data_IF_688628348453
#
_entry.id   IF_688628348453
#
_cell.length_a   1.000
_cell.length_b   1.000
_cell.length_c   1.000
_cell.angle_alpha   90.00
_cell.angle_beta   90.00
_cell.angle_gamma   90.00
#
_symmetry.space_group_name_H-M   'P 1'
#
loop_
_entity.id
_entity.type
_entity.pdbx_description
1 polymer ?
#
# COMPACT_ATOMS: atom_id res chain seq x y z
N UNK A 1 20.16 -23.63 -5.09
CA UNK A 1 19.49 -21.99 -4.28
C UNK A 1 19.98 -22.27 -2.99
N UNK A 2 21.47 -21.77 -2.48
CA UNK A 2 21.90 -21.83 -1.54
C UNK A 2 21.09 -21.72 0.16
N UNK A 3 20.61 -22.52 0.69
CA UNK A 3 20.03 -22.23 2.18
C UNK A 3 21.04 -21.47 2.66
N UNK A 4 20.90 -19.93 3.17
CA UNK A 4 21.82 -19.59 4.02
C UNK A 4 21.88 -20.00 5.34
N UNK A 5 22.32 -20.58 6.04
CA UNK A 5 22.40 -21.29 7.34
C UNK A 5 23.06 -19.97 7.75
N UNK A 6 22.72 -19.43 8.93
CA UNK A 6 23.98 -18.62 9.75
C UNK A 6 24.30 -19.28 10.58
N UNK A 7 25.78 -19.41 10.20
CA UNK A 7 26.78 -19.97 11.35
C UNK A 7 27.64 -18.99 11.81
N UNK A 8 27.96 -19.37 12.64
CA UNK A 8 29.13 -18.74 13.49
C UNK A 8 30.27 -18.23 12.30
N UNK A 9 30.36 -18.71 11.27
CA UNK A 9 31.56 -18.26 9.84
C UNK A 9 30.75 -16.79 9.70
N UNK A 10 29.36 -16.61 9.27
CA UNK A 10 28.44 -15.44 8.64
C UNK A 10 28.66 -14.35 9.46
N UNK A 11 28.98 -14.70 10.92
CA UNK A 11 29.13 -13.36 12.01
C UNK A 11 30.65 -13.49 11.98
N UNK A 12 31.28 -11.95 11.40
CA UNK A 12 32.58 -11.79 11.51
C UNK A 12 33.46 -12.38 12.79
N UNK A 13 34.78 -13.09 12.91
CA UNK A 13 35.12 -13.46 13.85
C UNK A 13 35.59 -12.52 15.16
N UNK A 14 35.06 -11.51 14.89
CA UNK A 14 35.30 -10.37 15.74
C UNK A 14 34.33 -10.88 17.35
N UNK A 15 35.41 -11.02 17.80
CA UNK A 15 35.34 -10.43 19.01
C UNK A 15 34.44 -10.95 20.10
N UNK A 16 34.61 -10.61 21.20
CA UNK A 16 33.93 -10.45 22.55
C UNK A 16 34.57 -8.69 22.65
N UNK A 17 34.07 -8.03 21.74
CA UNK A 17 33.29 -6.65 21.66
C UNK A 17 32.53 -7.05 22.43
N UNK A 18 31.90 -5.76 23.21
CA UNK A 18 30.96 -5.95 24.36
C UNK A 18 30.34 -4.86 22.74
N UNK A 19 29.59 -5.78 21.94
CA UNK A 19 28.53 -5.24 21.05
C UNK A 19 27.77 -4.20 21.96
N UNK A 20 28.03 -3.46 21.93
CA UNK A 20 27.00 -2.13 22.42
C UNK A 20 25.77 -2.43 22.03
N UNK A 21 25.19 -2.36 23.74
CA UNK A 21 23.79 -3.04 23.76
C UNK A 21 22.56 -2.26 22.28
N UNK A 22 23.10 -1.16 21.91
CA UNK A 22 22.40 -0.47 21.13
C UNK A 22 22.97 -1.08 19.58
N UNK A 23 22.27 -2.16 19.18
CA UNK A 23 22.22 -3.07 17.95
C UNK A 23 21.67 -1.18 16.50
N UNK A 24 22.19 -0.72 15.69
CA UNK A 24 21.31 0.17 15.11
C UNK A 24 19.95 -0.12 14.99
N UNK A 25 19.14 0.63 14.72
CA UNK A 25 17.99 0.14 14.18
C UNK A 25 17.77 0.01 12.69
N UNK A 26 17.35 -0.99 12.09
CA UNK A 26 17.02 -1.59 10.74
C UNK A 26 16.04 -0.65 9.75
N UNK A 27 16.93 0.30 8.99
CA UNK A 27 15.86 0.94 7.99
C UNK A 27 15.01 0.18 7.65
N UNK A 28 13.60 0.75 7.60
CA UNK A 28 12.36 0.65 6.84
C UNK A 28 12.14 2.02 6.04
N UNK A 29 11.51 1.25 4.92
CA UNK A 29 11.03 2.14 4.21
C UNK A 29 9.74 2.87 4.96
N UNK A 30 8.96 3.84 4.13
CA UNK A 30 7.32 4.35 4.75
C UNK A 30 6.58 3.19 4.10
N UNK A 31 5.70 2.57 4.50
CA UNK A 31 4.65 1.86 4.66
C UNK A 31 3.47 2.42 4.14
N UNK A 32 3.35 2.87 2.74
CA UNK A 32 2.28 3.57 2.40
C UNK A 32 1.10 3.08 1.29
N UNK A 33 1.27 2.04 0.86
CA UNK A 33 0.38 1.24 -0.13
C UNK A 33 -0.36 0.52 0.44
N UNK A 34 -0.72 0.52 1.55
CA UNK A 34 -1.92 -0.17 3.14
C UNK A 34 -2.90 0.98 3.20
N UNK A 35 -2.04 2.47 2.94
CA UNK A 35 -3.37 3.63 3.51
C UNK A 35 -4.74 3.68 2.61
N UNK A 36 -5.60 3.81 3.23
CA UNK A 36 -6.92 4.11 2.61
C UNK A 36 -7.62 3.01 1.90
N UNK A 37 -6.86 1.54 2.16
CA UNK A 37 -7.34 0.04 1.84
C UNK A 37 -8.63 -0.44 2.96
N UNK A 38 -9.63 -0.85 2.26
CA UNK A 38 -10.69 -1.05 3.25
C UNK A 38 -10.09 -2.62 3.87
N UNK A 39 -10.01 -2.96 4.97
CA UNK A 39 -9.91 -3.95 5.91
C UNK A 39 -11.62 -5.15 5.81
N UNK A 40 -10.76 -6.30 5.22
CA UNK A 40 -11.89 -7.56 5.25
C UNK A 40 -10.96 -8.52 6.28
N UNK A 41 -12.06 -8.90 6.96
CA UNK A 41 -11.47 -10.39 7.28
C UNK A 41 -12.43 -11.56 6.81
N UNK A 42 -11.45 -12.94 6.36
CA UNK A 42 -11.86 -14.14 6.03
C UNK A 42 -12.06 -15.14 7.20
N UNK A 43 -13.20 -15.41 7.27
CA UNK A 43 -13.46 -16.93 8.04
C UNK A 43 -12.77 -17.75 7.97
N UNK A 44 -11.91 -18.53 8.93
CA UNK A 44 -11.28 -19.15 8.79
C UNK A 44 -12.21 -21.14 8.24
N UNK A 45 -11.44 -21.73 7.26
CA UNK A 45 -12.25 -22.63 6.69
C UNK A 45 -13.27 -22.50 5.48
N UNK A 46 -13.97 -21.81 5.21
CA UNK A 46 -15.00 -21.18 4.28
C UNK A 46 -14.11 -21.34 2.26
N UNK A 47 -12.75 -21.92 2.41
CA UNK A 47 -12.21 -21.70 0.88
C UNK A 47 -11.08 -21.13 0.72
N UNK A 48 -10.74 -20.86 -0.49
CA UNK A 48 -9.52 -20.31 -0.50
C UNK A 48 -9.71 -18.91 -1.24
N UNK A 49 -11.08 -18.47 -1.54
CA UNK A 49 -11.16 -17.40 -2.81
C UNK A 49 -12.56 -16.97 -1.91
N UNK A 50 -11.95 -15.61 -1.73
CA UNK A 50 -13.61 -14.78 -1.21
C UNK A 50 -13.96 -14.06 -2.16
N UNK A 51 -15.52 -13.93 -1.94
CA UNK A 51 -15.95 -12.73 -2.28
C UNK A 51 -16.81 -11.92 -1.97
N UNK A 52 -16.37 -10.57 -2.77
CA UNK A 52 -17.21 -9.58 -2.18
C UNK A 52 -18.25 -8.97 -3.39
N UNK A 53 -19.13 -8.71 -2.70
CA UNK A 53 -20.38 -8.17 -3.48
C UNK A 53 -20.92 -6.89 -3.45
N UNK A 54 -20.79 -5.89 -4.35
CA UNK A 54 -21.59 -4.67 -4.51
C UNK A 54 -23.00 -4.94 -5.49
N UNK A 55 -24.03 -3.60 -4.98
CA UNK A 55 -24.79 -3.63 -5.96
C UNK A 55 -24.53 -2.11 -6.39
N UNK A 56 -24.95 -2.27 -8.18
CA UNK A 56 -24.71 -1.10 -8.68
C UNK A 56 -25.75 -0.24 -8.35
N UNK A 57 -25.75 0.96 -8.39
CA UNK A 57 -26.92 2.09 -8.33
C UNK A 57 -27.75 2.14 -9.29
N UNK A 58 -28.93 2.01 -8.54
CA UNK A 58 -30.50 2.24 -9.13
C UNK A 58 -30.51 3.46 -10.32
N UNK A 59 -30.85 3.74 -11.29
CA UNK A 59 -31.18 4.94 -12.29
C UNK A 59 -31.92 5.42 -11.42
N UNK A 60 -32.02 6.60 -11.78
CA UNK A 60 -32.95 7.97 -11.28
C UNK A 60 -34.04 8.17 -12.12
N UNK A 61 -34.35 7.22 -13.38
CA UNK A 61 -35.61 7.36 -13.84
C UNK A 61 -36.59 6.72 -12.65
N UNK A 62 -37.97 7.52 -12.36
CA UNK A 62 -38.75 6.94 -11.66
C UNK A 62 -39.99 7.89 -12.30
N UNK A 63 -40.75 6.94 -12.44
CA UNK A 63 -42.27 7.35 -12.96
C UNK A 63 -42.92 8.14 -11.98
N UNK A 64 -43.78 9.27 -11.75
CA UNK A 64 -44.88 10.07 -11.36
C UNK A 64 -45.92 8.80 -10.78
N UNK A 65 -46.60 9.25 -9.72
CA UNK A 65 -47.57 8.12 -9.49
C UNK A 65 -48.68 9.14 -9.94
N UNK A 66 -49.62 9.05 -10.80
CA UNK A 66 -50.66 9.81 -11.46
C UNK A 66 -51.94 9.47 -11.04
N UNK A 67 -52.44 8.21 -9.86
CA UNK A 67 -53.31 8.20 -9.21
C UNK A 67 -54.02 7.15 -10.26
N UNK A 68 -53.48 7.03 -11.66
CA UNK A 68 -54.40 5.69 -12.60
C UNK A 68 -54.65 4.39 -11.90
N UNK A 69 -53.51 3.93 -10.80
CA UNK A 69 -53.44 2.37 -11.12
C UNK A 69 -52.15 1.76 -11.47
N UNK A 70 -51.26 2.29 -12.41
CA UNK A 70 -50.39 2.24 -12.58
C UNK A 70 -49.22 1.82 -12.58
N UNK A 71 -48.70 0.85 -11.88
CA UNK A 71 -47.67 0.92 -11.11
C UNK A 71 -46.44 1.53 -12.19
N UNK A 72 -44.80 1.97 -11.70
CA UNK A 72 -43.47 2.47 -12.18
C UNK A 72 -42.82 1.49 -12.43
N UNK A 73 -42.28 1.28 -13.76
CA UNK A 73 -41.89 0.99 -14.23
C UNK A 73 -40.53 0.03 -13.18
N UNK A 74 -40.10 -1.38 -12.70
CA UNK A 74 -39.56 -2.05 -11.26
C UNK A 74 -38.16 -1.99 -12.71
N UNK A 75 -37.15 -1.75 -11.85
CA UNK A 75 -35.93 -1.76 -11.97
C UNK A 75 -35.11 -2.70 -11.51
N UNK A 76 -34.38 -4.03 -11.78
CA UNK A 76 -33.57 -5.37 -11.14
C UNK A 76 -32.39 -4.81 -10.71
N UNK A 77 -32.40 -4.78 -9.51
CA UNK A 77 -30.81 -4.47 -9.05
C UNK A 77 -29.35 -5.26 -9.52
N UNK A 78 -28.71 -4.58 -10.18
CA UNK A 78 -27.59 -5.38 -10.73
C UNK A 78 -26.27 -5.59 -9.39
N UNK A 79 -26.02 -6.92 -9.28
CA UNK A 79 -24.96 -6.84 -8.72
C UNK A 79 -23.65 -7.43 -9.20
N UNK A 80 -22.34 -7.20 -8.70
CA UNK A 80 -20.67 -6.66 -9.27
C UNK A 80 -20.33 -7.93 -7.87
N UNK A 81 -20.12 -8.88 -8.68
CA UNK A 81 -19.41 -10.00 -7.92
C UNK A 81 -17.55 -9.95 -8.14
N UNK A 82 -16.67 -9.44 -7.26
CA UNK A 82 -15.30 -9.46 -7.20
C UNK A 82 -14.97 -10.13 -6.40
N UNK A 83 -14.16 -11.17 -7.34
CA UNK A 83 -13.18 -12.28 -6.53
C UNK A 83 -11.82 -12.80 -5.72
N UNK A 84 -11.36 -12.37 -4.92
CA UNK A 84 -10.15 -12.42 -4.04
C UNK A 84 -9.60 -14.03 -4.07
N UNK A 85 -8.22 -14.23 -4.25
CA UNK A 85 -7.96 -15.35 -3.81
C UNK A 85 -6.47 -15.44 -2.48
N UNK A 86 -6.93 -16.38 -1.95
CA UNK A 86 -6.01 -16.07 -0.97
C UNK A 86 -4.83 -16.56 -1.01
N UNK A 87 -3.53 -15.67 -0.53
CA UNK A 87 -2.00 -16.48 -1.57
C UNK A 87 -1.39 -16.02 0.34
N UNK A 88 -0.50 -16.99 0.74
CA UNK A 88 0.33 -17.48 1.25
C UNK A 88 1.71 -16.80 1.64
N UNK A 89 2.26 -16.59 2.37
CA UNK A 89 3.61 -16.13 2.45
C UNK A 89 4.37 -16.50 3.03
N UNK A 90 5.38 -16.67 3.17
CA UNK A 90 6.38 -17.27 4.41
C UNK A 90 7.79 -16.80 4.62
N UNK A 91 8.54 -16.36 5.22
CA UNK A 91 10.02 -16.68 5.34
C UNK A 91 10.29 -17.24 6.65
N UNK A 92 11.44 -17.60 6.57
CA UNK A 92 12.15 -18.35 7.35
C UNK A 92 13.73 -17.59 7.54
N UNK A 93 14.33 -17.66 9.11
CA UNK A 93 15.69 -17.42 9.72
C UNK A 93 16.34 -19.32 10.04
N UNK A 94 17.22 -19.56 9.32
CA UNK A 94 17.95 -20.72 10.34
C UNK A 94 19.01 -20.37 10.40
N UNK A 95 18.89 -21.05 12.31
CA UNK A 95 20.07 -20.44 13.20
C UNK A 95 20.47 -21.64 13.62
N UNK A 96 22.06 -21.69 13.64
CA UNK A 96 22.77 -23.17 14.35
C UNK A 96 23.04 -23.01 15.77
N UNK A 97 22.78 -24.13 15.99
CA UNK A 97 22.79 -24.24 17.81
C UNK A 97 24.00 -23.66 18.74
N UNK A 98 25.06 -23.44 18.12
CA UNK A 98 26.08 -22.89 18.56
C UNK A 98 25.95 -21.27 18.81
N UNK A 99 25.37 -20.71 17.67
CA UNK A 99 24.88 -19.41 17.77
C UNK A 99 23.96 -19.05 19.28
N UNK A 100 23.12 -20.01 19.67
CA UNK A 100 22.03 -19.85 20.45
C UNK A 100 22.88 -20.05 21.94
N UNK A 101 23.73 -20.76 22.19
CA UNK A 101 24.22 -21.28 22.87
C UNK A 101 25.47 -20.18 23.25
N UNK A 102 26.26 -19.45 22.48
CA UNK A 102 26.74 -18.88 23.00
C UNK A 102 26.78 -17.10 22.50
N UNK A 103 25.54 -17.07 22.37
CA UNK A 103 25.33 -15.39 22.13
C UNK A 103 23.93 -15.26 23.16
N UNK A 104 24.04 -14.02 23.65
CA UNK A 104 22.83 -13.61 24.68
C UNK A 104 21.39 -13.75 23.77
N UNK A 105 20.27 -14.39 24.78
CA UNK A 105 19.28 -14.26 24.50
C UNK A 105 18.61 -13.21 23.31
N UNK A 106 18.98 -12.07 23.38
CA UNK A 106 18.86 -10.73 22.74
C UNK A 106 18.78 -11.17 21.00
N UNK A 107 19.59 -12.02 20.73
CA UNK A 107 19.41 -12.02 18.99
C UNK A 107 18.39 -12.84 18.80
N UNK A 108 17.80 -14.04 19.43
CA UNK A 108 16.32 -14.61 19.04
C UNK A 108 15.05 -13.29 18.74
N UNK A 109 15.28 -12.44 19.64
CA UNK A 109 14.16 -11.55 19.86
C UNK A 109 14.58 -10.60 18.55
N UNK A 110 15.58 -9.77 18.45
CA UNK A 110 15.98 -9.48 16.73
C UNK A 110 15.83 -9.81 15.97
N UNK A 111 16.22 -11.21 15.44
CA UNK A 111 15.34 -12.21 14.20
C UNK A 111 14.03 -12.40 14.42
N UNK A 112 12.95 -12.41 15.56
CA UNK A 112 11.80 -11.91 15.45
C UNK A 112 11.59 -10.52 15.20
N UNK A 113 12.58 -9.79 15.49
CA UNK A 113 11.60 -8.44 15.03
C UNK A 113 11.81 -8.26 13.47
N UNK A 114 13.29 -8.39 13.25
CA UNK A 114 13.45 -8.66 11.57
C UNK A 114 12.41 -9.59 10.84
N UNK A 115 11.95 -10.48 11.27
CA UNK A 115 10.63 -10.89 10.39
C UNK A 115 9.30 -10.63 10.97
N UNK A 116 9.18 -10.08 11.85
CA UNK A 116 8.11 -8.91 11.98
C UNK A 116 7.83 -7.51 11.00
N UNK A 117 9.32 -6.77 10.66
CA UNK A 117 9.22 -5.70 9.66
C UNK A 117 9.08 -6.11 8.80
N UNK A 118 9.84 -7.67 8.23
CA UNK A 118 9.42 -8.06 6.76
C UNK A 118 8.34 -8.62 6.23
N UNK A 119 7.27 -9.22 7.39
CA UNK A 119 5.61 -9.21 7.40
C UNK A 119 5.00 -8.16 6.63
N UNK A 120 5.16 -7.09 7.50
CA UNK A 120 4.90 -5.59 7.28
C UNK A 120 5.08 -4.97 5.67
N UNK A 121 6.54 -5.31 5.44
CA UNK A 121 7.50 -4.75 4.31
C UNK A 121 6.42 -5.30 3.10
N UNK A 122 6.39 -6.95 3.39
CA UNK A 122 5.57 -7.57 1.81
C UNK A 122 4.25 -7.17 1.97
N UNK A 123 3.64 -6.68 2.72
CA UNK A 123 2.17 -6.58 2.54
C UNK A 123 2.02 -5.52 2.18
N UNK A 124 2.65 -4.56 2.49
CA UNK A 124 2.71 -3.37 1.55
C UNK A 124 3.62 -3.49 0.12
N UNK A 125 4.27 -4.27 -0.02
CA UNK A 125 4.53 -4.24 -1.39
C UNK A 125 3.88 -5.30 -2.58
N UNK A 126 3.00 -5.52 -2.04
CA UNK A 126 2.25 -7.01 -2.40
C UNK A 126 0.77 -5.43 -2.95
N UNK A 127 0.65 -4.89 -2.10
CA UNK A 127 -0.32 -3.57 -2.19
C UNK A 127 -0.15 -2.61 -3.24
N UNK A 128 1.34 -2.51 -3.29
CA UNK A 128 1.43 -1.99 -4.18
C UNK A 128 1.72 -2.64 -6.11
N UNK A 129 2.19 -3.72 -5.79
CA UNK A 129 2.21 -4.82 -7.46
C UNK A 129 0.71 -4.41 -7.62
N UNK A 130 -0.57 -4.66 -6.63
CA UNK A 130 -1.62 -5.14 -7.15
C UNK A 130 -2.40 -3.57 -7.89
N UNK A 131 -1.86 -2.56 -7.28
CA UNK A 131 -2.29 -1.16 -7.57
C UNK A 131 -1.32 -0.99 -9.09
N UNK A 132 -0.08 -1.58 -9.15
CA UNK A 132 1.35 -1.25 -10.47
C UNK A 132 0.39 -2.13 -11.51
N UNK A 133 0.02 -2.98 -11.55
CA UNK A 133 -0.95 -3.97 -12.59
C UNK A 133 -2.83 -3.96 -12.59
N UNK A 134 -2.91 -3.37 -11.74
CA UNK A 134 -4.72 -2.90 -11.84
C UNK A 134 -5.19 -2.20 -12.17
N UNK A 135 -4.36 -0.39 -11.77
CA UNK A 135 -5.28 0.59 -12.02
C UNK A 135 -4.91 1.11 -12.99
N UNK A 136 -5.84 1.82 -13.90
CA UNK A 136 -5.59 2.76 -15.46
C UNK A 136 -4.94 3.90 -14.86
N UNK A 137 -3.71 3.92 -15.89
CA UNK A 137 -2.86 5.15 -15.71
C UNK A 137 -3.40 6.12 -16.98
N UNK A 138 -2.89 7.35 -16.75
CA UNK A 138 -2.76 8.32 -17.63
C UNK A 138 -1.01 8.64 -17.77
N UNK A 139 -1.05 9.08 -19.08
CA UNK A 139 0.61 9.43 -18.89
C UNK A 139 0.41 11.29 -18.83
N UNK A 140 1.31 11.65 -18.01
CA UNK A 140 1.66 13.25 -17.79
C UNK A 140 1.57 13.71 -19.13
N UNK A 141 1.12 14.86 -19.06
CA UNK A 141 1.30 15.79 -20.16
C UNK A 141 2.10 16.88 -20.43
N UNK A 142 2.75 17.25 -19.71
CA UNK A 142 3.77 17.87 -19.01
C UNK A 142 4.74 18.26 -20.49
N UNK A 143 4.72 18.06 -21.26
CA UNK A 143 5.27 17.99 -22.53
C UNK A 143 5.64 17.63 -24.22
N UNK A 144 4.58 16.60 -24.44
CA UNK A 144 4.34 15.72 -25.36
C UNK A 144 3.07 15.26 -25.26
N UNK A 145 2.27 16.03 -25.92
CA UNK A 145 0.17 15.48 -26.51
C UNK A 145 0.33 14.07 -25.67
N UNK A 146 0.27 13.57 -24.53
CA UNK A 146 -0.12 12.24 -23.77
C UNK A 146 0.42 11.09 -24.11
N UNK A 147 1.17 10.90 -25.07
CA UNK A 147 1.20 9.85 -25.83
C UNK A 147 2.77 8.79 -24.91
N UNK A 148 3.32 9.89 -24.25
CA UNK A 148 4.55 9.39 -23.59
C UNK A 148 4.49 10.00 -22.32
N UNK A 149 4.68 9.94 -20.74
CA UNK A 149 4.94 10.25 -19.87
C UNK A 149 5.88 11.18 -19.40
N UNK A 150 5.60 12.24 -19.27
CA UNK A 150 6.43 13.47 -18.83
C UNK A 150 6.46 13.95 -17.47
N UNK A 151 6.77 15.07 -16.82
CA UNK A 151 6.67 15.87 -15.84
C UNK A 151 5.44 16.14 -15.83
N UNK A 152 5.25 15.77 -14.08
CA UNK A 152 3.77 16.47 -13.64
C UNK A 152 3.70 17.63 -13.69
N UNK A 153 2.16 17.92 -13.83
CA UNK A 153 1.38 19.03 -14.00
C UNK A 153 0.50 19.07 -13.39
N UNK A 154 -0.08 20.62 -12.68
CA UNK A 154 -1.55 20.51 -11.94
C UNK A 154 -2.32 20.19 -12.57
N UNK A 155 -2.56 20.42 -14.24
CA UNK A 155 -3.02 20.18 -15.22
C UNK A 155 -3.97 18.62 -14.90
N UNK A 156 -2.86 17.87 -14.96
CA UNK A 156 -2.82 16.61 -15.19
C UNK A 156 -3.13 15.73 -14.04
N UNK A 157 -3.13 16.27 -12.60
CA UNK A 157 -3.82 15.94 -11.57
C UNK A 157 -5.12 16.60 -11.02
N UNK A 158 -5.41 17.55 -11.98
CA UNK A 158 -6.78 17.94 -11.77
C UNK A 158 -7.75 17.10 -13.10
N UNK A 159 -6.99 16.49 -14.13
CA UNK A 159 -7.36 15.56 -14.91
C UNK A 159 -8.30 14.20 -14.35
N UNK A 160 -7.01 13.80 -13.15
CA UNK A 160 -7.62 12.57 -12.49
C UNK A 160 -8.72 13.08 -11.38
N UNK A 161 -8.47 14.38 -10.90
CA UNK A 161 -9.62 14.54 -10.33
C UNK A 161 -10.81 14.65 -10.59
N UNK A 162 -10.81 14.99 -11.85
CA UNK A 162 -12.21 15.08 -13.16
C UNK A 162 -13.00 13.87 -12.95
N UNK A 163 -11.95 12.82 -13.52
CA UNK A 163 -12.55 11.22 -13.09
C UNK A 163 -12.75 10.53 -12.05
N UNK A 164 -12.39 10.89 -11.08
CA UNK A 164 -12.93 10.77 -9.89
C UNK A 164 -14.25 11.08 -9.61
N UNK A 165 -14.51 12.42 -9.45
CA UNK A 165 -15.82 13.19 -9.34
C UNK A 165 -16.78 12.82 -10.27
N UNK A 166 -16.11 12.74 -11.87
CA UNK A 166 -17.08 11.94 -12.65
C UNK A 166 -18.01 11.13 -12.28
N UNK A 167 -17.35 10.00 -11.58
CA UNK A 167 -17.49 8.77 -11.05
C UNK A 167 -18.11 8.49 -9.47
N UNK A 168 -18.33 9.71 -9.01
CA UNK A 168 -18.86 10.03 -7.54
C UNK A 168 -17.75 8.74 -6.89
N UNK A 169 -16.81 8.73 -6.63
CA UNK A 169 -15.72 8.43 -6.06
C UNK A 169 -15.92 9.56 -4.91
N UNK A 170 -15.83 8.97 -3.38
CA UNK A 170 -15.91 9.25 -2.22
C UNK A 170 -14.56 9.78 -1.90
N UNK A 171 -14.23 10.71 -1.49
CA UNK A 171 -13.21 11.34 -0.72
C UNK A 171 -12.45 10.30 0.89
N UNK A 172 -11.43 10.22 0.63
CA UNK A 172 -10.82 9.13 1.83
C UNK A 172 -10.98 9.82 3.37
N UNK A 173 -10.59 11.24 3.17
CA UNK A 173 -10.36 12.29 4.30
C UNK A 173 -11.87 13.03 4.07
N UNK A 174 -12.50 12.69 5.01
CA UNK A 174 -14.09 13.23 5.11
C UNK A 174 -13.98 14.69 6.42
N UNK A 175 -14.10 16.15 5.95
CA UNK A 175 -14.08 17.24 6.80
C UNK A 175 -15.00 16.94 8.23
N UNK A 176 -15.84 15.97 8.13
CA UNK A 176 -16.57 15.44 9.28
C UNK A 176 -16.06 15.73 10.88
N UNK A 177 -14.73 14.60 10.83
CA UNK A 177 -13.78 14.61 11.96
C UNK A 177 -13.29 16.17 12.81
N UNK A 178 -12.99 17.24 11.10
CA UNK A 178 -13.22 18.43 11.54
C UNK A 178 -14.02 19.03 12.79
N UNK A 179 -15.03 18.64 11.72
CA UNK A 179 -16.39 19.98 12.75
C UNK A 179 -16.77 19.16 14.20
N UNK A 180 -16.17 18.17 14.43
CA UNK A 180 -16.57 17.98 15.74
C UNK A 180 -15.89 18.23 16.86
N UNK A 181 -14.29 18.90 16.22
CA UNK A 181 -13.39 19.65 17.20
C UNK A 181 -13.59 21.07 16.96
N UNK A 182 -14.35 21.81 16.44
CA UNK A 182 -14.31 23.17 16.11
C UNK A 182 -13.25 23.40 15.94
N UNK A 183 -11.95 22.45 15.15
CA UNK A 183 -10.91 23.24 14.10
C UNK A 183 -11.32 24.17 13.06
N UNK A 184 -11.14 25.19 13.02
CA UNK A 184 -11.38 26.18 11.56
C UNK A 184 -10.21 25.61 10.45
N UNK A 185 -9.55 24.80 11.19
CA UNK A 185 -8.09 23.77 9.90
C UNK A 185 -8.43 22.73 9.77
N UNK A 186 -9.59 22.14 9.58
CA UNK A 186 -9.83 20.83 9.50
C UNK A 186 -9.29 20.22 8.28
N UNK A 187 -8.63 18.72 8.24
CA UNK A 187 -8.52 18.35 7.04
C UNK A 187 -9.20 18.38 5.94
N UNK A 188 -9.44 19.12 4.87
CA UNK A 188 -9.78 18.72 3.52
C UNK A 188 -10.52 17.83 3.08
N UNK A 189 -11.56 17.73 2.71
CA UNK A 189 -11.32 16.47 1.58
C UNK A 189 -10.79 15.90 0.81
N UNK A 190 -10.10 14.60 1.05
CA UNK A 190 -9.19 14.68 0.14
C UNK A 190 -8.59 13.05 -0.30
N UNK A 191 -8.86 12.91 -1.36
CA UNK A 191 -8.35 11.61 -2.17
C UNK A 191 -6.73 11.50 -1.65
N UNK A 192 -6.31 10.41 -1.93
CA UNK A 192 -5.06 9.86 -1.46
C UNK A 192 -4.59 9.40 -2.89
N UNK A 193 -3.25 9.83 -2.76
CA UNK A 193 -2.02 10.06 -3.83
C UNK A 193 -0.60 8.90 -3.28
N UNK A 194 -0.20 7.98 -4.03
CA UNK A 194 0.87 7.51 -3.37
C UNK A 194 1.98 7.52 -4.65
N UNK A 195 3.29 8.32 -3.94
CA UNK A 195 4.17 8.64 -5.30
C UNK A 195 5.27 8.34 -4.46
N UNK A 196 6.37 7.84 -5.40
CA UNK A 196 8.06 7.78 -5.02
C UNK A 196 8.75 8.80 -4.79
N UNK A 197 9.27 9.36 -3.61
CA UNK A 197 10.44 9.94 -2.87
C UNK A 197 11.61 10.53 -4.36
N UNK A 198 11.38 10.07 -5.40
CA UNK A 198 12.57 10.37 -6.23
C UNK A 198 11.25 11.70 -6.71
N UNK A 199 10.12 11.25 -6.78
CA UNK A 199 9.08 12.51 -7.03
C UNK A 199 8.94 14.06 -6.55
N UNK A 200 10.24 13.98 -5.49
CA UNK A 200 9.80 15.14 -3.93
C UNK A 200 9.95 16.09 -5.02
N UNK A 201 11.19 16.44 -5.65
CA UNK A 201 11.84 17.76 -6.24
C UNK A 201 10.87 18.27 -7.39
N UNK A 202 9.94 17.75 -8.46
CA UNK A 202 9.28 17.62 -9.04
C UNK A 202 8.03 17.74 -8.58
N UNK A 203 7.22 17.78 -7.29
CA UNK A 203 6.04 18.08 -6.72
C UNK A 203 5.84 19.37 -5.93
N UNK A 204 7.40 19.99 -5.59
CA UNK A 204 7.58 21.42 -5.31
C UNK A 204 7.09 22.31 -6.33
N UNK A 205 7.75 21.44 -7.18
CA UNK A 205 7.63 22.36 -8.77
C UNK A 205 5.91 22.50 -9.30
N UNK A 206 4.90 22.26 -8.76
CA UNK A 206 3.62 21.74 -9.36
C UNK A 206 3.14 23.05 -8.93
N UNK A 207 2.39 23.54 -9.35
CA UNK A 207 2.00 25.21 -9.12
C UNK A 207 0.42 24.76 -8.04
N UNK A 208 0.56 25.69 -6.74
CA UNK A 208 -0.70 25.21 -6.34
C UNK A 208 -0.32 23.92 -4.66
N UNK A 209 0.83 23.36 -5.03
CA UNK A 209 1.08 22.74 -4.11
C UNK A 209 1.09 23.43 -2.45
N UNK A 210 0.77 22.49 -1.86
CA UNK A 210 1.21 23.29 -0.21
C UNK A 210 1.53 21.28 0.39
N UNK A 211 2.85 22.08 1.08
CA UNK A 211 4.18 21.22 1.88
C UNK A 211 3.25 20.93 3.24
N UNK A 212 4.24 20.04 3.60
CA UNK A 212 3.22 19.51 4.88
C UNK A 212 3.66 20.69 6.43
N UNK A 213 4.30 21.34 6.21
CA UNK A 213 5.00 22.47 7.05
C UNK A 213 4.02 23.67 6.72
N UNK A 214 3.40 24.17 5.63
CA UNK A 214 3.13 24.87 5.26
C UNK A 214 1.31 24.78 5.76
N UNK A 215 0.95 23.49 6.32
CA UNK A 215 -0.74 23.48 6.76
C UNK A 215 -1.11 23.98 7.69
N UNK A 216 -2.00 24.52 7.86
CA UNK A 216 -2.84 25.51 8.71
C UNK A 216 -2.76 25.14 10.28
N UNK A 217 -2.98 23.45 10.26
CA UNK A 217 -3.34 22.51 11.87
C UNK A 217 -1.95 21.40 11.17
N UNK A 218 -1.37 20.91 12.09
CA UNK A 218 -0.63 19.73 12.40
C UNK A 218 -0.98 18.73 12.98
N UNK A 219 -2.19 18.46 13.27
CA UNK A 219 -3.29 17.78 13.51
C UNK A 219 -3.93 17.05 12.60
N UNK A 220 -3.52 15.51 12.83
CA UNK A 220 -3.84 14.51 11.66
C UNK A 220 -3.49 14.35 10.73
N UNK A 221 -1.82 14.97 10.68
CA UNK A 221 -1.15 14.59 9.59
C UNK A 221 -0.02 13.28 10.00
N UNK A 222 -0.09 12.69 8.94
CA UNK A 222 0.71 11.13 8.75
C UNK A 222 2.05 11.47 8.59
N UNK A 223 3.56 11.40 9.43
CA UNK A 223 4.42 11.19 8.53
C UNK A 223 5.29 11.00 7.43
N UNK A 224 4.43 9.85 7.00
CA UNK A 224 4.92 9.30 5.61
C UNK A 224 4.33 10.89 4.59
N UNK A 225 3.21 11.31 4.91
CA UNK A 225 2.25 12.76 4.12
C UNK A 225 3.77 13.68 3.64
N UNK A 226 3.39 14.28 2.50
CA UNK A 226 4.95 15.02 1.89
C UNK A 226 3.82 16.23 1.40
N UNK A 227 3.01 16.66 0.55
CA UNK A 227 2.20 17.77 0.23
C UNK A 227 0.87 17.25 -0.43
N UNK A 228 0.02 18.28 -0.39
CA UNK A 228 -1.13 18.39 -1.04
C UNK A 228 -1.03 19.32 -2.10
N UNK A 229 -1.87 18.57 -2.82
CA UNK A 229 -2.45 18.99 -4.53
C UNK A 229 -3.55 19.01 -5.17
N UNK A 230 -3.85 20.07 -5.10
CA UNK A 230 -5.52 20.44 -5.35
C UNK A 230 -6.44 19.98 -4.84
N UNK A 231 -7.37 18.60 -4.53
CA UNK A 231 -7.89 17.39 -3.35
C UNK A 231 -7.08 16.49 -3.10
N UNK A 232 -5.44 15.95 -3.67
CA UNK A 232 -5.41 14.83 -3.36
C UNK A 232 -4.24 15.37 -2.01
N UNK A 233 -3.74 14.37 -1.32
CA UNK A 233 -3.12 14.45 0.26
C UNK A 233 -1.90 13.19 -0.68
N UNK A 234 -0.66 13.17 -0.36
CA UNK A 234 0.49 13.02 -1.38
C UNK A 234 1.62 12.38 -0.01
N UNK A 235 1.06 10.93 -0.13
CA UNK A 235 2.16 9.83 0.50
C UNK A 235 3.45 9.37 -0.22
N UNK A 236 4.49 9.73 0.37
CA UNK A 236 5.65 9.22 -0.62
C UNK A 236 6.41 8.13 0.25
N UNK A 237 7.05 7.14 -0.27
CA UNK A 237 7.71 5.92 -0.90
C UNK A 237 9.12 5.50 -1.57
N UNK A 238 10.10 5.37 -0.90
CA UNK A 238 11.18 4.91 -1.49
C UNK A 238 10.48 3.54 -2.54
N UNK A 239 9.79 2.36 -1.69
CA UNK A 239 9.48 1.76 -2.56
C UNK A 239 8.26 1.55 -3.69
N UNK A 240 7.67 2.96 -3.59
CA UNK A 240 6.69 3.38 -4.94
C UNK A 240 6.76 2.54 -5.98
N UNK A 241 5.95 2.07 -6.72
CA UNK A 241 6.17 1.81 -7.97
C UNK A 241 6.83 2.37 -9.41
N UNK A 242 7.87 1.65 -10.00
CA UNK A 242 8.64 2.49 -10.88
C UNK A 242 8.92 1.21 -11.96
N UNK A 243 9.20 1.84 -13.28
CA UNK A 243 9.72 0.96 -14.43
C UNK A 243 10.75 1.80 -15.36
N UNK A 244 11.69 1.22 -15.22
CA UNK A 244 12.86 1.91 -15.76
C UNK A 244 12.81 1.74 -17.54
N UNK A 245 13.55 2.56 -17.85
CA UNK A 245 13.28 2.92 -19.16
C UNK A 245 12.35 2.94 -20.93
N UNK A 246 10.93 3.30 -19.65
CA UNK A 246 9.78 3.31 -21.19
C UNK A 246 9.77 4.68 -21.17
N UNK A 247 10.23 5.44 -21.21
CA UNK A 247 10.04 7.05 -21.63
C UNK A 247 10.85 6.89 -22.66
N UNK A 248 10.25 8.21 -23.91
CA UNK A 248 11.15 8.64 -25.04
C UNK A 248 12.56 9.02 -24.95
N UNK A 249 12.88 9.30 -23.49
CA UNK A 249 14.48 9.54 -23.13
C UNK A 249 14.69 8.50 -22.77
N UNK A 250 14.56 7.14 -22.16
CA UNK A 250 14.77 6.11 -21.38
C UNK A 250 15.11 6.46 -20.20
N UNK A 251 14.33 7.86 -19.55
CA UNK A 251 13.80 7.86 -18.13
C UNK A 251 12.73 6.76 -17.53
N UNK A 252 13.09 6.59 -16.21
CA UNK A 252 12.72 5.90 -14.94
C UNK A 252 10.99 6.26 -15.10
N UNK A 253 9.84 5.89 -15.60
CA UNK A 253 8.51 5.99 -15.40
C UNK A 253 8.04 5.39 -14.07
N UNK A 254 7.56 6.77 -13.43
CA UNK A 254 7.01 6.67 -11.67
C UNK A 254 5.33 6.33 -11.89
N UNK A 255 4.78 5.10 -11.44
CA UNK A 255 3.50 5.28 -11.43
C UNK A 255 2.33 5.64 -10.03
N UNK A 256 2.06 6.90 -10.23
CA UNK A 256 1.09 7.31 -8.88
C UNK A 256 -0.28 6.97 -8.96
N UNK A 257 -0.60 6.46 -8.44
CA UNK A 257 -2.01 5.59 -8.11
C UNK A 257 -2.72 6.49 -7.03
N UNK A 258 -3.98 7.28 -7.49
CA UNK A 258 -4.85 8.02 -7.02
C UNK A 258 -6.27 7.54 -6.74
N UNK A 259 -6.86 7.24 -5.45
CA UNK A 259 -7.82 7.29 -5.09
C UNK A 259 -8.53 7.69 -3.85
N UNK A 260 -10.09 7.18 -3.96
CA UNK A 260 -10.79 7.83 -2.74
C UNK A 260 -11.33 6.20 -1.99
N UNK A 261 -12.19 6.74 -1.15
CA UNK A 261 -12.79 5.20 -0.12
C UNK A 261 -13.03 4.06 -0.67
N UNK A 262 -13.13 2.92 -0.34
CA UNK A 262 -13.57 1.77 -0.99
C UNK A 262 -13.11 1.49 -2.13
N UNK A 263 -11.79 1.95 -2.97
CA UNK A 263 -11.59 1.73 -4.38
C UNK A 263 -10.73 0.43 -4.02
N UNK A 264 -10.36 -0.18 -3.07
CA UNK A 264 -9.56 -1.16 -2.58
C UNK A 264 -9.52 -1.99 -1.91
N UNK A 265 -9.07 -3.14 -1.62
CA UNK A 265 -9.55 -3.68 -0.44
C UNK A 265 -8.27 -5.02 0.28
N UNK A 266 -8.11 -5.01 1.27
CA UNK A 266 -7.23 -5.94 1.58
C UNK A 266 -8.13 -7.14 2.56
N UNK A 267 -7.77 -8.54 2.63
CA UNK A 267 -8.44 -9.30 2.80
C UNK A 267 -7.51 -10.17 4.13
N UNK A 268 -7.92 -9.89 5.12
CA UNK A 268 -7.20 -11.08 5.76
C UNK A 268 -7.79 -12.36 6.45
N UNK A 269 -7.08 -13.37 6.88
CA UNK A 269 -7.27 -14.59 6.80
C UNK A 269 -7.55 -14.29 8.50
N UNK A 270 -8.95 -14.10 9.72
CA UNK A 270 -8.86 -14.75 10.95
C UNK A 270 -7.67 -16.01 11.46
N UNK A 271 -6.54 -15.99 12.03
CA UNK A 271 -5.49 -16.56 12.54
C UNK A 271 -4.52 -16.68 11.64
N UNK A 272 -4.22 -16.08 10.54
CA UNK A 272 -2.88 -16.34 10.01
C UNK A 272 -3.09 -14.76 9.59
N UNK A 273 -2.94 -13.74 10.25
CA UNK A 273 -2.72 -12.04 9.73
C UNK A 273 -1.25 -12.15 10.07
N UNK A 274 -0.54 -12.72 11.05
CA UNK A 274 0.35 -12.53 10.84
C UNK A 274 1.19 -13.97 11.92
N UNK A 275 1.89 -15.17 11.90
CA UNK A 275 2.10 -16.18 12.77
C UNK A 275 3.48 -16.26 12.75
N UNK A 276 4.43 -16.09 13.69
CA UNK A 276 5.38 -15.46 13.79
C UNK A 276 5.79 -17.16 15.19
N UNK A 277 6.68 -18.36 14.41
CA UNK A 277 7.25 -19.30 15.39
C UNK A 277 8.04 -19.54 15.31
N UNK A 278 9.22 -20.48 16.34
CA UNK A 278 10.10 -21.30 16.42
C UNK A 278 9.97 -22.92 16.32
N UNK A 279 10.52 -23.32 15.74
CA UNK A 279 11.12 -24.32 15.39
C UNK A 279 12.53 -25.10 16.07
N UNK A 280 11.93 -25.52 17.15
CA UNK A 280 13.06 -26.45 17.87
C UNK A 280 14.21 -27.23 16.81
N UNK A 281 15.51 -27.03 17.32
CA UNK A 281 16.86 -28.13 16.45
C UNK A 281 15.64 -29.46 15.70
N UNK A 282 15.85 -29.65 14.87
CA UNK A 282 15.11 -31.03 13.64
C UNK A 282 16.77 -31.74 13.49
N UNK A 283 16.34 -32.92 13.34
CA UNK A 283 17.51 -33.87 12.47
C UNK A 283 16.87 -33.98 10.65
N UNK A 284 18.04 -32.84 10.49
CA UNK A 284 18.94 -33.07 9.21
C UNK A 284 20.43 -33.80 9.06
N UNK A 285 20.69 -33.75 9.97
CA UNK A 285 21.69 -34.41 10.22
C UNK A 285 21.91 -35.35 11.74
N UNK A 286 23.27 -36.00 11.72
CA UNK A 286 23.12 -37.42 12.80
C UNK A 286 23.15 -36.56 14.45
N UNK A 287 23.30 -35.07 14.07
CA UNK A 287 23.47 -33.97 15.50
C UNK A 287 22.29 -33.11 15.54
N UNK A 288 20.99 -33.48 14.86
CA UNK A 288 20.43 -32.13 15.31
C UNK A 288 20.66 -30.63 15.31
N UNK A 289 21.39 -29.84 14.80
CA UNK A 289 22.14 -28.78 15.47
C UNK A 289 21.12 -27.42 14.74
N UNK A 290 20.11 -27.51 13.98
CA UNK A 290 19.74 -26.62 13.11
C UNK A 290 18.35 -26.38 13.72
N UNK A 291 18.00 -24.96 14.18
CA UNK A 291 16.60 -24.57 14.44
C UNK A 291 16.06 -23.33 13.48
N UNK A 292 14.87 -23.06 13.73
CA UNK A 292 13.88 -22.04 12.75
C UNK A 292 13.37 -21.60 13.38
N UNK A 293 13.44 -19.91 12.83
CA UNK A 293 12.57 -18.75 13.35
C UNK A 293 11.79 -18.82 11.58
N UNK A 294 10.20 -18.54 11.60
CA UNK A 294 9.64 -18.30 10.48
C UNK A 294 8.70 -17.39 10.83
N UNK A 295 8.04 -16.52 9.95
CA UNK A 295 6.80 -15.48 9.74
C UNK A 295 6.28 -16.30 8.89
N UNK A 296 4.67 -16.15 8.61
CA UNK A 296 3.64 -16.90 7.78
C UNK A 296 2.58 -15.87 7.84
N UNK A 297 1.73 -15.36 6.69
CA UNK A 297 0.70 -14.47 7.01
C UNK A 297 0.13 -15.32 5.72
N UNK A 298 -1.38 -15.24 5.48
CA UNK A 298 -2.11 -15.47 4.55
C UNK A 298 -3.08 -13.71 4.08
N UNK A 299 -2.74 -13.65 2.79
CA UNK A 299 -3.51 -12.25 2.70
C UNK A 299 -4.36 -12.46 0.93
N UNK A 300 -5.61 -11.86 0.74
CA UNK A 300 -6.36 -11.47 -0.62
C UNK A 300 -6.03 -10.09 -0.70
N UNK A 301 -6.16 -9.60 -1.55
CA UNK A 301 -6.15 -8.39 -2.42
C UNK A 301 -6.86 -8.17 -3.59
N UNK A 302 -7.91 -6.80 -3.35
CA UNK A 302 -8.75 -6.82 -4.98
C UNK A 302 -8.74 -5.45 -4.40
N UNK A 303 -9.21 -4.70 -6.34
CA UNK A 303 -9.67 -3.77 -6.55
C UNK A 303 -11.13 -3.65 -6.35
N UNK A 304 -12.01 -3.31 -5.28
CA UNK A 304 -13.36 -3.18 -5.26
C UNK A 304 -14.21 -2.44 -6.16
N UNK A 305 -13.70 -1.37 -6.67
CA UNK A 305 -14.12 -0.46 -7.51
C UNK A 305 -13.20 0.08 -8.46
N UNK A 306 -13.23 -0.16 -9.60
CA UNK A 306 -12.24 0.22 -10.97
C UNK A 306 -12.39 1.94 -10.80
N UNK A 307 -13.84 2.37 -10.81
CA UNK A 307 -14.05 3.45 -11.02
C UNK A 307 -13.56 4.76 -10.05
N UNK A 308 -13.59 4.02 -9.02
CA UNK A 308 -12.81 5.26 -8.13
C UNK A 308 -11.47 4.76 -7.26
N UNK A 309 -11.00 4.64 -8.69
CA UNK A 309 -9.00 4.45 -8.74
C UNK A 309 -8.47 4.91 -10.13
N UNK A 310 -8.09 6.09 -10.21
CA UNK A 310 -7.02 5.81 -11.66
C UNK A 310 -5.94 6.61 -11.27
N UNK A 311 -4.67 6.76 -11.77
CA UNK A 311 -3.32 7.21 -11.42
C UNK A 311 -2.78 7.52 -12.83
N UNK A 312 -1.76 8.58 -12.79
CA UNK A 312 -0.97 9.11 -13.22
C UNK A 312 0.47 7.98 -13.88
N UNK A 313 1.25 7.97 -15.06
CA UNK A 313 2.56 7.76 -15.13
C UNK A 313 3.18 8.95 -14.86
N UNK A 314 4.59 9.46 -14.58
CA UNK A 314 5.26 10.45 -14.81
C UNK A 314 6.69 10.14 -14.80
N UNK A 315 7.14 10.92 -15.18
CA UNK A 315 8.85 11.02 -15.13
C UNK A 315 9.46 12.32 -14.62
N UNK A 316 10.69 12.32 -14.19
CA UNK A 316 11.33 13.27 -13.23
C UNK A 316 12.09 13.86 -14.16
N UNK A 317 12.52 15.30 -13.85
CA UNK A 317 13.24 15.99 -14.16
C UNK A 317 14.46 15.88 -14.42
N UNK A 318 15.48 14.78 -13.52
CA UNK A 318 16.44 14.62 -13.01
C UNK A 318 16.80 12.95 -13.96
N UNK A 319 17.58 12.82 -14.60
CA UNK A 319 17.99 11.34 -14.75
C UNK A 319 18.27 10.12 -13.45
N UNK A 320 17.87 9.58 -13.11
CA UNK A 320 17.88 8.90 -11.90
C UNK A 320 19.54 7.91 -12.07
#
# INVERSE_FOLDING_TARGET
>A
MATGITGIQNMAPELPVQASEDLLSTPMFNLIHSFGVDLHHAESYVGKTTRMSRFERLSTEGGQLDGSGIDPASEVPVRTDIDATMEIYAKSIVTNEQVVLWENSKTLTKFTALLGQWLREKEDLLMRDLFASSVSYINATGGLNGDQPSNISLNDVNNIENILLGNDARSMLTSLEATLKFATGGVRDAFIALANTNLCADLQKVQGVLLKNAYPTQEGIRPEEYCSISRFRIFVSSKAAKTPGISLRGNTVYTIPMFGLEAAAKIEQNNYTAVIGYRPPWVVSSVAQNSQLYAKFAIARAITNQNWISGLNVTTFQPS
#
